data_IF_764324107557
#
_entry.id   IF_764324107557
#
_cell.length_a   1.000
_cell.length_b   1.000
_cell.length_c   1.000
_cell.angle_alpha   90.00
_cell.angle_beta   90.00
_cell.angle_gamma   90.00
#
_symmetry.space_group_name_H-M   'P 1'
#
loop_
_entity.id
_entity.type
_entity.pdbx_description
1 polymer ?
#
# COMPACT_ATOMS: atom_id res chain seq x y z
N UNK A 1 -10.98 30.25 -0.22
CA UNK A 1 -10.19 29.26 0.59
C UNK A 1 -9.79 28.65 0.08
N UNK A 2 -8.11 28.52 0.03
CA UNK A 2 -7.16 27.25 -0.49
C UNK A 2 -7.27 25.87 -0.09
N UNK A 3 -7.65 24.67 -1.35
CA UNK A 3 -7.42 23.44 -0.58
C UNK A 3 -6.23 23.29 0.15
N UNK A 4 -6.56 22.40 1.21
CA UNK A 4 -4.79 21.68 1.70
C UNK A 4 -4.24 20.50 0.54
N UNK A 5 -3.25 20.86 0.48
CA UNK A 5 -2.07 19.91 0.07
C UNK A 5 -3.01 18.84 0.00
N UNK A 6 -3.14 17.73 -1.11
CA UNK A 6 -3.48 16.47 -0.58
C UNK A 6 -2.25 15.44 -1.31
N UNK A 7 -2.08 14.93 -0.28
CA UNK A 7 -0.54 13.88 -0.01
C UNK A 7 -0.96 12.88 0.30
N UNK A 8 -0.40 11.63 -0.74
CA UNK A 8 0.12 10.11 0.05
C UNK A 8 0.89 9.41 0.09
N UNK A 9 0.68 8.14 1.36
CA UNK A 9 2.17 8.07 1.10
C UNK A 9 1.63 6.31 0.76
N UNK A 10 3.07 6.04 0.12
CA UNK A 10 2.48 3.99 -0.61
C UNK A 10 3.95 3.66 0.78
N UNK A 11 3.35 2.83 0.75
CA UNK A 11 4.20 1.38 1.58
C UNK A 11 4.64 0.10 1.16
N UNK A 12 5.32 -0.45 0.87
CA UNK A 12 5.58 -2.18 0.92
C UNK A 12 6.41 -2.44 2.17
N UNK A 13 5.21 -3.38 2.54
CA UNK A 13 5.31 -3.49 3.86
C UNK A 13 4.98 -5.32 4.25
N UNK A 14 5.94 -5.82 5.25
CA UNK A 14 5.92 -7.16 5.39
C UNK A 14 6.14 -7.56 6.92
N UNK A 15 5.86 -5.93 7.64
CA UNK A 15 5.76 -6.45 9.15
C UNK A 15 4.41 -6.88 9.53
N UNK A 16 4.54 -7.42 11.09
CA UNK A 16 3.21 -8.01 11.63
C UNK A 16 2.12 -6.73 11.97
N UNK A 17 0.90 -7.55 11.79
CA UNK A 17 -0.53 -6.29 11.40
C UNK A 17 -0.28 -5.07 11.87
N UNK A 18 -0.05 -5.31 13.75
CA UNK A 18 -0.04 -4.40 14.24
C UNK A 18 0.84 -2.78 13.81
N UNK A 19 2.20 -3.27 13.96
CA UNK A 19 3.06 -2.65 13.23
C UNK A 19 2.53 -2.14 12.12
N UNK A 20 1.75 -2.25 10.72
CA UNK A 20 1.60 -1.61 9.88
C UNK A 20 0.16 -0.92 10.19
N UNK A 21 -0.70 -1.32 11.04
CA UNK A 21 -2.07 -0.62 11.33
C UNK A 21 -1.53 0.60 12.20
N UNK A 22 -0.70 0.66 12.66
CA UNK A 22 0.09 1.78 13.46
C UNK A 22 1.07 2.79 12.77
N UNK A 23 1.42 2.51 11.72
CA UNK A 23 1.90 3.09 10.34
C UNK A 23 1.23 3.64 10.27
N UNK A 24 0.00 3.00 9.33
CA UNK A 24 -1.23 3.79 8.86
C UNK A 24 -1.86 4.98 9.16
N UNK A 25 -2.04 4.54 11.02
CA UNK A 25 -3.02 5.44 11.76
C UNK A 25 -2.28 6.71 11.90
N UNK A 26 -1.07 6.64 11.87
CA UNK A 26 0.13 7.50 12.22
C UNK A 26 0.12 8.67 10.72
N UNK A 27 -0.17 8.26 9.61
CA UNK A 27 0.33 8.69 8.64
C UNK A 27 -1.39 9.70 8.21
N UNK A 28 -2.28 8.97 8.67
CA UNK A 28 -3.81 9.76 8.91
C UNK A 28 -3.70 10.64 9.41
N UNK A 29 -3.39 10.33 10.71
CA UNK A 29 -3.23 11.68 11.86
C UNK A 29 -2.49 12.66 11.23
N UNK A 30 -1.66 12.62 10.86
CA UNK A 30 -0.81 13.71 10.24
C UNK A 30 -1.10 14.52 8.67
N UNK A 31 -1.97 14.14 8.63
CA UNK A 31 -2.57 14.35 7.14
C UNK A 31 -2.42 14.11 6.06
N UNK A 32 -2.45 12.69 6.01
CA UNK A 32 -1.91 12.03 4.25
C UNK A 32 -3.83 11.64 3.82
N UNK A 33 -4.41 11.86 2.65
CA UNK A 33 -5.17 11.59 1.95
C UNK A 33 -5.64 10.34 2.33
N UNK A 34 -4.45 9.43 1.19
CA UNK A 34 -4.43 8.00 1.43
C UNK A 34 -3.17 7.48 2.05
N UNK A 35 -3.24 6.36 2.37
CA UNK A 35 -2.35 5.16 2.31
C UNK A 35 -2.25 4.15 1.55
N UNK A 36 -1.60 4.01 0.50
CA UNK A 36 -1.67 2.54 -0.09
C UNK A 36 -0.65 1.78 0.47
N UNK A 37 -1.03 0.66 1.40
CA UNK A 37 -0.30 -0.31 2.15
C UNK A 37 -0.20 -1.74 0.74
N UNK A 38 0.88 -1.95 -0.05
CA UNK A 38 1.48 -3.01 -0.28
C UNK A 38 2.01 -4.16 0.26
N UNK A 39 1.08 -5.56 0.90
CA UNK A 39 1.18 -6.48 1.46
C UNK A 39 2.34 -7.32 0.87
N UNK A 40 3.47 -7.87 1.53
CA UNK A 40 4.74 -8.53 0.69
C UNK A 40 3.59 -10.24 1.24
N UNK A 41 3.47 -10.76 0.90
CA UNK A 41 3.38 -11.97 2.05
C UNK A 41 2.62 -11.81 3.03
N UNK A 42 1.37 -11.41 2.84
CA UNK A 42 0.32 -11.13 4.02
C UNK A 42 -0.10 -12.17 4.28
N UNK A 43 -0.90 -12.55 5.46
CA UNK A 43 -1.85 -13.07 5.89
C UNK A 43 -2.74 -13.03 5.65
N UNK A 44 -4.06 -14.14 5.61
CA UNK A 44 -5.72 -13.94 5.53
C UNK A 44 -6.05 -13.01 6.19
N UNK A 45 -6.53 -12.11 5.32
CA UNK A 45 -7.24 -11.08 6.58
C UNK A 45 -6.86 -9.88 6.54
N UNK A 46 -5.52 -10.04 6.65
CA UNK A 46 -4.60 -8.37 7.15
C UNK A 46 -5.19 -7.69 6.26
N UNK A 47 -5.59 -7.37 5.05
CA UNK A 47 -5.98 -6.24 3.80
C UNK A 47 -7.26 -6.15 4.77
N UNK A 48 -8.11 -6.49 4.91
CA UNK A 48 -9.50 -6.46 5.15
C UNK A 48 -9.24 -5.69 6.95
N UNK A 49 -8.54 -6.29 8.07
CA UNK A 49 -8.50 -5.23 8.83
C UNK A 49 -7.51 -4.08 8.76
N UNK A 50 -6.51 -3.61 7.64
CA UNK A 50 -6.35 -2.97 7.49
C UNK A 50 -6.84 -1.80 7.17
N UNK A 51 -8.30 -2.18 5.56
CA UNK A 51 -8.96 -1.11 5.48
C UNK A 51 -10.51 -0.91 5.96
N UNK A 52 -10.26 -1.26 7.06
CA UNK A 52 -11.61 -0.46 8.24
C UNK A 52 -11.15 0.88 8.90
N UNK A 53 -9.65 1.07 8.61
CA UNK A 53 -9.30 2.13 8.29
C UNK A 53 -9.40 3.80 7.35
N UNK A 54 -10.09 4.74 7.39
CA UNK A 54 -9.99 5.62 6.69
C UNK A 54 -8.89 5.82 6.12
N UNK A 55 -9.45 5.96 4.27
CA UNK A 55 -7.97 6.58 3.83
C UNK A 55 -6.91 5.61 3.56
N UNK A 56 -7.13 4.15 4.05
CA UNK A 56 -6.53 3.38 3.73
C UNK A 56 -6.91 2.11 2.76
N UNK A 57 -5.77 2.19 1.74
CA UNK A 57 -6.30 0.85 0.70
C UNK A 57 -5.24 -0.26 1.05
N UNK A 58 -5.05 -1.29 1.31
CA UNK A 58 -4.53 -2.31 1.35
C UNK A 58 -4.52 -3.77 0.03
N UNK A 59 -3.32 -3.54 -0.77
CA UNK A 59 -2.71 -4.38 -1.68
C UNK A 59 -2.19 -5.94 -1.64
N UNK A 60 -2.85 -6.74 -1.79
CA UNK A 60 -2.02 -8.38 -1.42
C UNK A 60 -1.31 -8.40 -2.70
N UNK A 61 0.14 -8.41 -2.26
CA UNK A 61 1.06 -8.68 -3.70
C UNK A 61 1.22 -10.27 -3.45
N UNK A 62 0.37 -10.78 -3.87
CA UNK A 62 0.40 -12.33 -4.35
C UNK A 62 0.69 -12.95 -5.59
N UNK A 63 0.43 -13.88 -6.21
CA UNK A 63 1.14 -14.24 -7.39
C UNK A 63 -0.03 -13.41 -8.41
N UNK A 64 -0.66 -13.65 -8.31
CA UNK A 64 -2.08 -12.57 -9.44
C UNK A 64 -1.90 -11.41 -9.20
N UNK A 65 -1.01 -10.43 -8.16
CA UNK A 65 -0.89 -9.27 -8.36
C UNK A 65 0.54 -8.91 -9.53
N UNK A 66 1.62 -10.21 -8.88
CA UNK A 66 2.35 -10.06 -10.18
C UNK A 66 2.41 -10.55 -11.68
N UNK A 67 1.14 -11.02 -11.86
CA UNK A 67 1.00 -12.06 -12.83
C UNK A 67 0.17 -10.71 -13.93
N UNK A 68 -0.77 -10.08 -12.81
CA UNK A 68 -1.23 -8.90 -13.53
C UNK A 68 -0.01 -7.64 -13.91
N UNK A 69 0.67 -7.11 -13.12
CA UNK A 69 1.16 -6.50 -13.48
C UNK A 69 2.79 -6.31 -14.27
N UNK A 70 2.73 -7.46 -14.02
CA UNK A 70 4.55 -8.04 -14.53
C UNK A 70 4.43 -8.95 -15.54
N UNK A 71 3.44 -9.64 -15.91
CA UNK A 71 3.16 -11.04 -16.60
C UNK A 71 4.06 -12.45 -16.18
N UNK A 72 4.26 -12.14 -14.85
CA UNK A 72 5.25 -12.88 -14.32
C UNK A 72 5.24 -12.89 -12.68
N UNK A 73 6.33 -13.80 -12.14
CA UNK A 73 7.27 -13.53 -10.84
C UNK A 73 6.98 -12.18 -10.12
N UNK A 74 6.76 -12.44 -8.73
CA UNK A 74 7.88 -11.35 -7.88
C UNK A 74 8.45 -10.82 -8.68
N UNK A 75 9.48 -9.79 -8.28
CA UNK A 75 10.94 -9.13 -8.85
C UNK A 75 11.86 -9.74 -7.62
N UNK A 76 12.94 -10.30 -7.35
CA UNK A 76 13.99 -10.50 -6.56
C UNK A 76 14.59 -9.38 -5.91
N UNK A 77 14.26 -7.74 -6.50
CA UNK A 77 14.84 -6.63 -6.19
C UNK A 77 13.68 -6.22 -5.55
N UNK A 78 13.80 -5.69 -4.34
CA UNK A 78 12.89 -4.32 -3.85
C UNK A 78 12.63 -3.67 -4.36
N UNK A 79 13.56 -2.58 -4.88
CA UNK A 79 13.85 -1.34 -5.28
C UNK A 79 12.58 -1.37 -6.40
N UNK A 80 12.77 -2.73 -7.01
CA UNK A 80 11.82 -2.78 -8.53
C UNK A 80 10.64 -3.20 -8.05
N UNK A 81 9.84 -3.84 -6.80
CA UNK A 81 9.10 -3.93 -5.92
C UNK A 81 8.38 -2.57 -5.84
N UNK A 82 9.03 -1.80 -4.85
CA UNK A 82 8.55 -0.57 -4.61
C UNK A 82 8.09 0.03 -5.36
N UNK A 83 9.57 -0.20 -7.11
CA UNK A 83 8.90 0.70 -8.49
C UNK A 83 7.26 0.46 -8.80
N UNK A 84 7.12 -1.00 -8.48
CA UNK A 84 6.08 -1.27 -9.53
C UNK A 84 4.76 -0.63 -8.66
N UNK A 85 4.66 -0.75 -7.39
CA UNK A 85 3.88 -0.49 -6.61
C UNK A 85 3.66 1.09 -6.39
N UNK A 86 4.67 1.54 -6.23
CA UNK A 86 4.21 3.36 -6.59
C UNK A 86 3.66 3.99 -7.74
N UNK A 87 4.50 3.05 -8.56
CA UNK A 87 3.52 3.35 -10.41
C UNK A 87 2.03 2.99 -10.14
N UNK A 88 1.69 1.65 -9.56
CA UNK A 88 0.30 1.09 -8.94
C UNK A 88 -0.65 2.68 -8.31
N UNK A 89 -0.06 2.59 -7.52
CA UNK A 89 -0.66 3.90 -6.34
C UNK A 89 -0.63 4.89 -7.60
N UNK A 90 0.09 5.46 -8.35
CA UNK A 90 0.13 6.90 -9.08
C UNK A 90 -1.23 6.16 -10.06
N UNK A 91 -1.35 5.38 -10.31
CA UNK A 91 -2.29 5.36 -11.25
C UNK A 91 -3.73 5.03 -10.63
N UNK A 92 -3.60 4.52 -9.64
CA UNK A 92 -5.11 4.77 -8.74
C UNK A 92 -5.35 6.33 -8.06
N UNK A 93 -4.39 7.09 -8.26
CA UNK A 93 -4.43 8.54 -7.97
C UNK A 93 -4.81 9.80 -8.88
N UNK A 94 -4.47 9.14 -10.45
CA UNK A 94 -4.59 10.21 -11.23
C UNK A 94 -5.92 10.38 -12.14
#
# INVERSE_FOLDING_TARGET
MSASPTWAVVATVAEPIELIAAFAAYHIEMGAAQVFLFLDAPRPGDADILEKLPGVQAICCDAAYWQERLQGARPDSLTRVQRVNANYAYEQTS
#
